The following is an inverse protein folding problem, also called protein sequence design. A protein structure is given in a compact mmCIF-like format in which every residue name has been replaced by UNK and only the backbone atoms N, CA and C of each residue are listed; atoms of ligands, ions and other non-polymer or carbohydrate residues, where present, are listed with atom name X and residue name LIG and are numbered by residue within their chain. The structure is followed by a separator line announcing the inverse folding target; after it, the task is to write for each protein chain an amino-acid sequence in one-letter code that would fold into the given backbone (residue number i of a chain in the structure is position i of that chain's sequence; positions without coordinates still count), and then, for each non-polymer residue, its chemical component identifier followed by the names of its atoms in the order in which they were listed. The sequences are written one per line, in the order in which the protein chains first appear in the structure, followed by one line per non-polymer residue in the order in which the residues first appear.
data_IF_141546086461
#
_entry.id   IF_141546086461
#
_cell.length_a   1.000
_cell.length_b   1.000
_cell.length_c   1.000
_cell.angle_alpha   90.00
_cell.angle_beta   90.00
_cell.angle_gamma   90.00
#
_symmetry.space_group_name_H-M   'P 1'
#
loop_
_entity.id
_entity.type
_entity.pdbx_description
1 polymer ?
#
# COMPACT_ATOMS: atom_id res chain seq x y z
N UNK A 1 -7.13 11.34 -18.10
CA UNK A 1 -6.30 10.49 -18.55
C UNK A 1 -7.22 9.11 -18.34
N UNK A 2 -7.60 8.33 -19.39
CA UNK A 2 -8.17 7.29 -19.46
C UNK A 2 -8.07 6.01 -18.39
N UNK A 3 -9.10 5.62 -18.65
CA UNK A 3 -9.05 3.98 -17.08
C UNK A 3 -8.10 3.24 -18.24
N UNK A 4 -7.41 2.41 -17.47
CA UNK A 4 -6.35 1.49 -18.04
C UNK A 4 -6.82 0.26 -18.14
N UNK A 5 -7.27 0.13 -16.51
CA UNK A 5 -7.19 -1.44 -16.14
C UNK A 5 -8.91 -1.36 -15.49
N UNK A 6 -9.88 -2.42 -15.70
CA UNK A 6 -11.27 -2.36 -14.99
C UNK A 6 -11.09 -2.63 -13.98
N UNK A 7 -10.01 -3.06 -12.78
CA UNK A 7 -10.05 -3.51 -11.47
C UNK A 7 -10.63 -2.10 -10.68
N UNK A 8 -11.04 -2.32 -9.47
CA UNK A 8 -11.64 -0.95 -8.44
C UNK A 8 -10.64 -0.84 -7.53
N UNK A 9 -10.29 0.13 -7.08
CA UNK A 9 -9.51 0.35 -5.49
C UNK A 9 -10.57 0.93 -4.78
N UNK A 10 -10.42 0.55 -3.73
CA UNK A 10 -11.52 0.56 -2.24
C UNK A 10 -10.44 1.40 -1.48
N UNK A 11 -10.69 2.66 -0.85
CA UNK A 11 -9.75 3.34 0.29
C UNK A 11 -10.91 4.16 0.96
N UNK A 12 -10.14 4.75 2.32
CA UNK A 12 -10.63 5.33 3.56
C UNK A 12 -9.77 6.01 3.68
N UNK A 13 -9.98 7.48 4.35
CA UNK A 13 -8.55 8.47 4.91
C UNK A 13 -9.80 8.76 5.96
N UNK A 14 -9.17 8.88 7.24
CA UNK A 14 -9.73 10.02 8.50
C UNK A 14 -8.90 10.51 8.33
N UNK A 15 -9.56 12.04 8.65
CA UNK A 15 -8.72 12.95 9.48
C UNK A 15 -8.89 13.45 10.65
N UNK A 16 -7.82 13.62 11.25
CA UNK A 16 -7.40 13.77 12.37
C UNK A 16 -7.35 15.19 13.27
N UNK A 17 -7.71 16.03 14.03
CA UNK A 17 -7.24 17.57 14.30
C UNK A 17 -6.27 17.10 15.66
N UNK A 18 -4.97 17.85 15.21
CA UNK A 18 -4.22 18.39 16.38
C UNK A 18 -3.79 19.58 16.41
N UNK A 19 -3.88 20.75 17.12
CA UNK A 19 -3.98 21.76 17.19
C UNK A 19 -4.65 22.46 16.02
N UNK A 20 -3.71 23.27 15.17
CA UNK A 20 -4.06 23.96 14.30
C UNK A 20 -4.12 23.14 12.87
N UNK A 21 -3.95 21.78 12.90
CA UNK A 21 -3.57 21.01 11.57
C UNK A 21 -4.74 20.01 11.64
N UNK A 22 -4.64 19.32 10.64
CA UNK A 22 -5.38 18.08 10.09
C UNK A 22 -4.51 17.29 9.57
N UNK A 23 -4.13 16.29 10.18
CA UNK A 23 -3.73 14.93 9.91
C UNK A 23 -4.58 14.34 9.20
N UNK A 24 -4.19 13.05 7.78
CA UNK A 24 -4.87 12.88 6.98
C UNK A 24 -4.21 11.25 7.06
N UNK A 25 -5.18 10.34 7.67
CA UNK A 25 -4.81 8.79 7.96
C UNK A 25 -5.32 7.71 6.96
N UNK A 26 -4.64 6.76 6.02
CA UNK A 26 -5.17 6.03 5.21
C UNK A 26 -5.03 4.89 5.63
N UNK A 27 -6.36 3.85 5.39
CA UNK A 27 -6.48 2.90 5.81
C UNK A 27 -7.29 2.03 4.69
N UNK A 28 -7.86 0.85 5.28
CA UNK A 28 -8.73 -0.30 4.19
C UNK A 28 -8.53 -0.19 2.84
N UNK A 29 -7.30 0.05 2.55
CA UNK A 29 -7.25 0.06 1.06
C UNK A 29 -6.42 -1.04 0.05
N UNK A 30 -7.77 -1.38 -0.91
CA UNK A 30 -7.53 -2.99 -1.57
C UNK A 30 -7.87 -2.61 -3.12
N UNK A 31 -7.21 -3.42 -3.92
CA UNK A 31 -7.59 -3.68 -5.10
C UNK A 31 -8.58 -4.81 -5.49
N UNK A 32 -9.29 -4.53 -5.81
CA UNK A 32 -10.65 -5.54 -6.28
C UNK A 32 -10.47 -6.77 -7.59
N UNK A 33 -10.15 -7.73 -7.75
CA UNK A 33 -9.88 -8.97 -9.00
C UNK A 33 -11.18 -9.31 -8.98
N UNK A 34 -11.83 -9.56 -9.93
CA UNK A 34 -13.15 -9.89 -10.28
C UNK A 34 -14.32 -10.01 -9.22
N UNK A 35 -15.18 -10.97 -8.83
CA UNK A 35 -16.46 -10.84 -8.00
C UNK A 35 -16.19 -11.57 -6.80
N UNK A 36 -14.82 -12.00 -6.52
CA UNK A 36 -14.49 -12.68 -5.21
C UNK A 36 -14.10 -11.11 -3.91
N UNK A 37 -14.56 -11.79 -3.24
CA UNK A 37 -14.18 -10.72 -1.84
C UNK A 37 -13.61 -11.62 -0.57
N UNK A 38 -12.53 -12.86 -0.84
CA UNK A 38 -11.89 -13.49 -0.76
C UNK A 38 -10.09 -13.20 -0.60
N UNK A 39 -9.39 -12.80 0.00
CA UNK A 39 -8.13 -12.54 0.10
C UNK A 39 -7.31 -13.16 -1.10
N UNK A 40 -6.93 -12.27 -2.11
CA UNK A 40 -5.85 -13.16 -2.63
C UNK A 40 -4.09 -13.05 -2.37
N UNK A 41 -4.57 -11.67 -1.89
CA UNK A 41 -2.74 -11.60 -1.89
C UNK A 41 -2.66 -10.12 -0.88
N UNK A 42 -1.74 -9.86 -0.63
CA UNK A 42 -1.41 -8.32 -0.27
C UNK A 42 -0.38 -7.73 -0.51
N UNK A 43 -0.33 -6.47 -0.59
CA UNK A 43 0.90 -5.78 -1.05
C UNK A 43 1.54 -4.68 0.56
N UNK A 44 2.97 -4.94 0.41
CA UNK A 44 3.05 -4.26 1.75
C UNK A 44 4.43 -3.39 0.89
N UNK A 45 4.22 -2.03 1.34
CA UNK A 45 5.18 -0.76 0.84
C UNK A 45 5.54 0.53 1.63
N UNK A 46 6.26 1.52 1.33
CA UNK A 46 6.65 2.51 1.90
C UNK A 46 4.84 3.28 1.57
N UNK A 47 4.46 4.17 2.21
CA UNK A 47 3.14 5.16 1.59
C UNK A 47 3.46 5.67 0.41
N UNK A 48 3.09 5.75 -1.00
CA UNK A 48 2.91 6.47 -2.04
C UNK A 48 3.07 8.34 -1.55
N UNK A 49 3.83 8.75 -1.34
CA UNK A 49 3.26 10.43 -1.05
C UNK A 49 2.28 11.01 -1.41
N UNK A 50 1.34 12.02 -1.38
CA UNK A 50 0.56 12.97 -1.67
C UNK A 50 -0.43 12.06 -2.30
N UNK A 51 -0.85 10.73 -2.14
CA UNK A 51 -2.21 10.49 -2.44
C UNK A 51 -3.41 11.32 -2.74
N UNK A 52 -4.20 12.01 -3.47
CA UNK A 52 -5.13 12.89 -3.42
C UNK A 52 -6.04 11.67 -4.40
N UNK A 53 -7.55 11.77 -3.42
CA UNK A 53 -8.51 11.47 -4.04
C UNK A 53 -8.87 12.72 -4.92
N UNK A 54 -9.73 12.30 -6.10
CA UNK A 54 -9.57 13.32 -7.49
C UNK A 54 -10.18 14.77 -6.73
N UNK A 55 -9.73 15.69 -7.29
CA UNK A 55 -10.24 17.01 -6.62
C UNK A 55 -11.97 17.24 -6.95
N UNK A 56 -12.33 16.84 -6.66
CA UNK A 56 -13.74 16.49 -5.74
C UNK A 56 -14.34 17.92 -4.70
N UNK A 57 -15.35 18.70 -5.02
CA UNK A 57 -15.81 19.38 -3.85
C UNK A 57 -15.95 18.15 -2.52
N UNK A 58 -16.40 17.72 -2.22
CA UNK A 58 -16.26 16.56 -1.06
C UNK A 58 -14.57 16.52 -0.74
N UNK A 59 -13.97 15.55 -1.84
CA UNK A 59 -12.98 15.71 -1.19
C UNK A 59 -12.01 16.55 -0.72
N UNK A 60 -12.10 18.02 -1.67
CA UNK A 60 -11.56 19.25 -1.20
C UNK A 60 -12.06 19.76 0.64
N UNK A 61 -13.42 19.80 0.39
CA UNK A 61 -14.29 19.90 1.94
C UNK A 61 -13.31 19.36 3.17
N UNK A 62 -13.23 18.01 2.55
CA UNK A 62 -12.68 16.71 3.34
C UNK A 62 -11.30 17.41 3.97
N UNK A 63 -10.42 17.74 2.97
CA UNK A 63 -9.11 17.92 3.61
C UNK A 63 -9.05 19.56 4.44
N UNK A 64 -9.88 20.19 3.46
CA UNK A 64 -10.31 21.37 4.24
C UNK A 64 -10.41 21.63 5.66
N UNK A 65 -11.20 20.65 6.34
CA UNK A 65 -11.73 20.74 7.69
C UNK A 65 -13.00 20.74 7.81
N UNK A 66 -13.68 21.11 6.46
CA UNK A 66 -15.42 21.96 6.37
C UNK A 66 -16.66 20.87 6.31
N UNK A 67 -15.82 19.31 5.68
CA UNK A 67 -17.37 18.41 6.12
C UNK A 67 -17.27 18.12 7.14
N UNK A 68 -18.61 17.27 7.67
CA UNK A 68 -19.51 17.21 8.81
C UNK A 68 -18.49 15.66 9.08
N UNK A 69 -18.26 14.75 8.26
CA UNK A 69 -17.39 13.30 8.68
C UNK A 69 -15.95 13.68 8.60
N UNK A 70 -15.60 13.24 9.61
CA UNK A 70 -13.79 12.98 9.35
C UNK A 70 -13.70 11.71 9.14
N UNK A 71 -14.23 10.99 8.41
CA UNK A 71 -13.85 9.39 7.52
C UNK A 71 -14.04 10.01 6.11
N UNK A 72 -13.54 9.63 4.72
CA UNK A 72 -13.94 9.81 3.58
C UNK A 72 -13.40 8.20 2.73
N UNK A 73 -14.50 7.82 2.16
CA UNK A 73 -14.17 6.49 1.33
C UNK A 73 -14.13 6.55 0.45
N UNK A 74 -13.78 5.58 -0.35
CA UNK A 74 -13.98 6.04 -2.69
C UNK A 74 -14.09 4.61 -2.59
N UNK A 75 -14.65 4.35 -3.81
CA UNK A 75 -14.24 3.75 -4.43
C UNK A 75 -13.94 4.42 -6.21
N UNK A 76 -13.15 4.28 -6.40
CA UNK A 76 -12.25 5.01 -7.77
C UNK A 76 -11.59 4.31 -8.54
N UNK A 77 -10.78 4.30 -9.42
CA UNK A 77 -10.07 3.77 -9.60
C UNK A 77 -8.35 3.92 -9.57
N UNK A 78 -7.28 2.87 -9.97
CA UNK A 78 -6.15 2.65 -9.71
C UNK A 78 -5.31 3.63 -10.06
N UNK A 79 -4.32 4.57 -8.79
CA UNK A 79 -3.81 5.34 -9.22
C UNK A 79 -2.22 4.98 -10.07
N UNK A 80 -1.21 5.34 -10.51
CA UNK A 80 -0.07 5.25 -11.07
C UNK A 80 0.64 3.94 -10.10
N UNK A 81 0.69 4.10 -8.93
CA UNK A 81 0.99 2.82 -8.36
C UNK A 81 0.31 1.22 -7.84
N UNK A 82 -0.44 1.28 -8.01
CA UNK A 82 -1.73 0.66 -8.06
C UNK A 82 -1.88 0.03 -9.62
N UNK A 83 -1.59 0.52 -10.98
CA UNK A 83 -1.69 0.63 -11.90
C UNK A 83 -0.25 -0.75 -12.14
N UNK A 84 0.36 -0.10 -11.71
CA UNK A 84 2.05 -0.73 -12.35
C UNK A 84 1.63 -2.30 -10.94
N UNK A 85 1.38 -2.16 -10.02
CA UNK A 85 0.72 -3.69 -8.99
C UNK A 85 0.05 -4.81 -10.08
N UNK A 86 -1.45 -3.61 -10.41
CA UNK A 86 -2.55 -4.38 -11.32
C UNK A 86 -1.88 -5.01 -12.44
N UNK A 87 -0.95 -4.15 -13.27
CA UNK A 87 0.01 -4.63 -14.58
C UNK A 87 0.68 -6.00 -13.96
N UNK A 88 1.12 -5.92 -13.08
CA UNK A 88 2.57 -7.20 -12.37
C UNK A 88 1.42 -8.75 -12.43
N UNK A 89 0.49 -8.42 -12.01
CA UNK A 89 -0.55 -9.72 -11.23
C UNK A 89 -0.88 -10.00 -12.71
N UNK A 90 -1.89 -9.16 -13.76
CA UNK A 90 -2.17 -9.60 -14.59
C UNK A 90 -1.01 -10.34 -15.45
N UNK A 91 0.05 -9.97 -15.90
CA UNK A 91 0.96 -10.81 -16.65
C UNK A 91 1.52 -11.46 -16.01
N UNK A 92 1.27 -11.69 -14.88
CA UNK A 92 1.66 -12.94 -13.89
C UNK A 92 0.88 -14.30 -14.13
N UNK A 93 -0.68 -13.95 -14.44
CA UNK A 93 -1.69 -15.13 -14.51
C UNK A 93 -1.43 -15.03 -16.07
N UNK A 94 -1.33 -14.58 -17.08
CA UNK A 94 -1.17 -14.61 -18.93
C UNK A 94 -1.53 -15.55 -19.37
N UNK A 95 -1.18 -16.83 -18.96
CA UNK A 95 -1.70 -17.97 -19.31
C UNK A 95 -2.37 -18.79 -18.31
N UNK A 96 -2.65 -18.22 -16.89
CA UNK A 96 -3.50 -19.21 -15.80
C UNK A 96 -4.95 -18.48 -15.51
N UNK A 97 -5.52 -18.72 -14.55
CA UNK A 97 -6.95 -18.34 -14.62
C UNK A 97 -6.75 -17.16 -13.83
N UNK A 98 -7.67 -16.38 -14.28
CA UNK A 98 -7.98 -14.88 -14.15
C UNK A 98 -7.97 -15.06 -12.60
N UNK A 99 -7.58 -13.83 -12.36
CA UNK A 99 -7.48 -13.52 -10.57
C UNK A 99 -8.49 -13.11 -10.20
N UNK A 100 -8.80 -13.73 -9.32
CA UNK A 100 -9.97 -13.54 -8.76
C UNK A 100 -10.02 -13.39 -7.14
N UNK A 101 -10.35 -12.01 -6.50
CA UNK A 101 -10.20 -11.97 -4.94
C UNK A 101 -9.65 -10.38 -4.76
N UNK A 102 -9.53 -10.02 -3.93
CA UNK A 102 -9.23 -8.82 -2.62
C UNK A 102 -7.53 -9.16 -2.49
N UNK A 103 -6.99 -7.45 -2.94
CA UNK A 103 -5.45 -7.35 -2.43
C UNK A 103 -5.63 -6.82 -2.10
N UNK A 104 -5.08 -6.77 -0.56
CA UNK A 104 -4.93 -5.82 0.63
C UNK A 104 -3.72 -4.85 0.47
N UNK A 105 -4.17 -3.87 0.86
CA UNK A 105 -2.69 -3.16 0.61
C UNK A 105 -2.35 -2.34 1.72
N UNK A 106 -1.12 -2.03 2.57
CA UNK A 106 -0.35 -2.07 3.69
C UNK A 106 0.79 -1.48 3.60
N UNK A 107 0.70 0.13 4.26
CA UNK A 107 1.55 0.95 3.93
C UNK A 107 2.44 0.93 5.32
N UNK A 108 4.20 1.23 4.92
CA UNK A 108 4.85 1.74 6.53
C UNK A 108 4.58 2.24 7.31
N UNK A 109 3.75 3.36 6.48
CA UNK A 109 3.20 4.37 7.23
C UNK A 109 1.84 4.96 6.69
N UNK A 110 0.66 4.99 7.34
CA UNK A 110 -0.71 5.65 6.71
C UNK A 110 -1.28 7.03 6.52
N UNK A 111 0.36 7.74 7.55
CA UNK A 111 0.15 9.33 6.92
C UNK A 111 0.78 9.71 5.82
N UNK A 112 -0.40 10.63 5.08
CA UNK A 112 -0.29 11.16 3.79
C UNK A 112 0.47 12.30 4.60
N UNK A 113 1.33 12.19 3.38
CA UNK A 113 2.93 13.50 4.13
C UNK A 113 2.41 14.74 2.83
N UNK A 114 2.07 16.09 3.54
CA UNK A 114 2.32 17.13 2.33
C UNK A 114 3.69 17.03 1.58
N UNK A 115 3.36 17.86 0.55
CA UNK A 115 4.38 18.03 -0.12
C UNK A 115 5.30 18.55 0.36
N UNK A 116 6.75 18.30 0.32
CA UNK A 116 7.98 18.99 0.61
C UNK A 116 8.32 18.82 1.77
N UNK A 117 7.43 18.07 2.38
CA UNK A 117 7.79 17.88 3.95
C UNK A 117 8.98 16.11 3.93
N UNK A 118 9.48 15.66 5.05
CA UNK A 118 10.09 14.86 4.87
C UNK A 118 9.23 13.47 5.74
N UNK A 119 9.00 12.53 4.87
CA UNK A 119 7.81 11.56 5.64
C UNK A 119 8.19 11.11 6.77
N UNK A 120 9.54 10.63 7.32
CA UNK A 120 9.48 10.26 8.38
C UNK A 120 9.59 11.43 9.69
N UNK A 121 10.30 12.69 9.46
CA UNK A 121 9.61 13.99 10.21
C UNK A 121 8.04 13.60 10.68
N UNK A 122 7.34 13.68 9.59
CA UNK A 122 5.76 14.17 9.62
C UNK A 122 5.02 13.02 10.08
N UNK A 123 5.68 11.68 9.91
CA UNK A 123 4.88 10.43 10.65
C UNK A 123 5.11 10.73 11.85
N UNK A 124 6.63 11.01 12.66
CA UNK A 124 6.96 10.90 13.82
C UNK A 124 6.31 11.70 15.11
N UNK A 125 6.10 13.21 14.05
CA UNK A 125 5.43 13.88 14.60
C UNK A 125 3.72 13.52 14.81
N UNK A 126 3.21 13.07 13.77
CA UNK A 126 1.96 12.72 13.97
C UNK A 126 2.12 11.37 14.82
N UNK A 127 2.63 10.29 15.22
CA UNK A 127 2.62 9.74 16.65
C UNK A 127 2.69 10.09 17.54
N UNK A 128 3.44 11.53 17.84
CA UNK A 128 3.69 12.02 19.38
C UNK A 128 2.88 12.70 19.61
N UNK A 129 0.73 13.50 18.22
CA UNK A 129 -0.08 13.91 18.18
C UNK A 129 -1.30 12.85 19.04
N UNK A 130 -1.27 11.62 18.08
CA UNK A 130 -2.40 10.42 18.43
C UNK A 130 -2.03 10.29 19.36
N UNK A 131 -3.47 10.09 20.41
CA UNK A 131 -3.74 10.18 21.32
C UNK A 131 -3.53 8.54 21.72
N UNK A 132 -3.46 7.92 23.23
CA UNK A 132 -3.55 6.37 23.20
C UNK A 132 -4.39 5.37 22.92
N UNK A 133 -5.59 5.95 22.64
CA UNK A 133 -6.74 5.43 22.23
C UNK A 133 -7.06 5.34 21.27
N UNK A 134 -6.32 5.88 20.09
CA UNK A 134 -5.67 6.09 18.53
C UNK A 134 -4.93 5.96 17.56
N UNK A 135 -3.69 4.82 18.87
CA UNK A 135 -2.40 5.15 18.48
C UNK A 135 -2.31 3.84 17.18
N UNK A 136 -2.86 2.65 16.86
CA UNK A 136 -3.31 2.04 15.65
C UNK A 136 -3.52 2.45 14.61
N UNK A 137 -4.24 3.84 14.44
CA UNK A 137 -4.51 4.45 13.07
C UNK A 137 -3.26 4.84 11.95
N UNK A 138 -2.14 5.54 12.33
CA UNK A 138 -1.34 6.04 12.08
C UNK A 138 -0.83 4.76 11.18
N UNK A 139 -0.34 3.54 11.90
CA UNK A 139 0.10 2.46 10.88
C UNK A 139 -0.64 1.08 10.92
N UNK A 140 -0.84 0.33 9.55
CA UNK A 140 -1.35 -0.91 9.89
C UNK A 140 -0.80 -2.09 10.89
N UNK A 141 -1.87 -2.33 11.63
CA UNK A 141 -1.53 -3.91 12.47
C UNK A 141 -0.47 -4.49 12.20
N UNK A 142 -0.62 -4.75 10.63
CA UNK A 142 0.89 -5.81 10.42
C UNK A 142 2.13 -5.42 10.68
N UNK A 143 2.23 -4.34 10.53
CA UNK A 143 3.28 -3.90 10.82
C UNK A 143 4.41 -3.16 12.43
N UNK A 144 3.06 -3.66 13.54
CA UNK A 144 3.74 -3.41 14.71
C UNK A 144 4.42 -4.45 15.44
N UNK A 145 4.12 -6.06 15.20
CA UNK A 145 4.80 -7.23 15.53
C UNK A 145 5.04 -8.02 14.69
N UNK A 146 6.00 -9.28 14.48
CA UNK A 146 6.46 -10.63 14.06
C UNK A 146 4.83 -11.52 13.74
N UNK A 147 4.03 -11.29 14.74
CA UNK A 147 3.18 -12.15 15.05
C UNK A 147 1.80 -11.91 14.26
N UNK A 148 1.53 -10.36 14.64
CA UNK A 148 0.35 -9.87 13.67
C UNK A 148 0.88 -9.89 12.17
N UNK A 149 2.13 -9.51 11.70
CA UNK A 149 2.61 -9.57 10.50
C UNK A 149 2.55 -10.94 9.73
N UNK A 150 2.98 -12.44 10.16
CA UNK A 150 2.85 -13.83 9.90
C UNK A 150 0.91 -13.90 9.81
N UNK A 151 0.36 -13.62 10.85
CA UNK A 151 -1.10 -13.99 10.57
C UNK A 151 -1.70 -13.21 9.44
N UNK A 152 -1.39 -11.76 9.16
CA UNK A 152 -2.26 -11.67 7.83
C UNK A 152 -1.32 -11.99 6.69
N UNK A 153 -0.27 -12.27 6.53
CA UNK A 153 0.58 -13.11 5.19
C UNK A 153 -0.34 -14.48 5.41
N UNK A 154 -0.37 -15.24 6.62
CA UNK A 154 -1.32 -16.24 5.61
C UNK A 154 -2.58 -16.48 5.68
N UNK A 155 -3.45 -15.19 5.76
CA UNK A 155 -4.56 -15.13 4.39
C UNK A 155 -4.49 -14.69 3.46
N UNK A 156 -3.08 -14.76 3.07
CA UNK A 156 -2.58 -14.19 1.66
C UNK A 156 -2.10 -15.06 0.69
N UNK A 157 -2.62 -15.23 -0.57
CA UNK A 157 -1.60 -16.48 -1.12
C UNK A 157 -0.23 -15.92 -1.62
N UNK A 158 0.33 -14.75 -2.08
CA UNK A 158 1.54 -14.16 -1.80
C UNK A 158 1.33 -12.62 -1.26
N UNK A 159 2.75 -12.20 -0.57
CA UNK A 159 2.52 -10.81 -0.29
C UNK A 159 3.94 -10.11 -1.03
N UNK A 160 2.90 -9.01 -1.62
CA UNK A 160 4.18 -8.54 -2.83
C UNK A 160 5.00 -7.20 -1.87
N UNK A 161 6.27 -7.14 -2.15
CA UNK A 161 6.95 -5.90 -0.77
C UNK A 161 7.81 -5.29 -2.26
N UNK A 162 7.48 -3.91 -1.32
CA UNK A 162 8.20 -3.07 -2.70
C UNK A 162 8.52 -1.21 -1.84
N UNK A 163 9.43 -0.64 -1.42
CA UNK A 163 10.08 0.50 -0.66
C UNK A 163 10.46 1.32 -1.37
N UNK A 164 10.44 2.31 -1.08
CA UNK A 164 11.17 4.01 -1.84
C UNK A 164 12.47 3.39 -0.39
N UNK A 165 13.53 3.73 -1.49
CA UNK A 165 15.17 4.08 -0.66
C UNK A 165 15.47 4.73 0.27
N UNK A 166 15.83 4.89 1.23
CA UNK A 166 15.94 5.40 2.24
C UNK A 166 14.82 6.39 3.28
N UNK A 167 13.35 5.10 2.69
CA UNK A 167 11.92 6.14 3.55
C UNK A 167 11.58 5.12 4.58
N UNK A 168 11.80 5.11 5.87
CA UNK A 168 11.33 4.32 7.11
C UNK A 168 12.69 3.19 7.15
N UNK A 169 14.09 3.31 7.31
CA UNK A 169 14.79 1.69 6.98
C UNK A 169 14.77 0.86 7.69
N UNK A 170 14.18 1.31 9.39
CA UNK A 170 14.24 0.27 10.70
C UNK A 170 12.95 -0.59 10.06
N UNK A 171 11.94 0.05 9.81
CA UNK A 171 10.14 -0.45 9.45
C UNK A 171 10.68 -1.54 8.48
N UNK A 172 11.14 -0.61 7.48
CA UNK A 172 11.35 -1.48 6.25
C UNK A 172 12.48 -2.69 6.59
N UNK A 173 13.57 -2.43 7.26
CA UNK A 173 14.25 -3.95 7.42
C UNK A 173 13.63 -5.02 8.58
N UNK A 174 13.01 -4.34 8.98
CA UNK A 174 11.86 -5.24 10.48
C UNK A 174 10.78 -6.32 9.47
N UNK A 175 10.67 -5.20 8.70
CA UNK A 175 9.20 -6.55 7.77
C UNK A 175 10.18 -7.08 6.83
N UNK A 176 10.79 -7.11 6.28
CA UNK A 176 11.77 -7.92 5.42
C UNK A 176 12.22 -9.11 6.08
N UNK A 177 12.73 -9.06 7.08
CA UNK A 177 13.72 -10.12 8.15
C UNK A 177 12.29 -10.64 8.67
N UNK A 178 11.22 -10.67 8.71
CA UNK A 178 10.13 -10.95 8.91
C UNK A 178 9.56 -12.18 7.99
N UNK A 179 9.80 -11.73 6.71
CA UNK A 179 8.94 -11.77 5.41
C UNK A 179 9.88 -13.41 4.95
N UNK A 180 11.22 -13.18 6.03
CA UNK A 180 11.93 -14.56 5.54
C UNK A 180 11.16 -16.37 6.00
N UNK A 181 10.24 -15.98 6.64
CA UNK A 181 9.01 -17.07 7.18
C UNK A 181 8.51 -17.39 6.11
N UNK A 182 7.84 -16.22 5.65
CA UNK A 182 7.15 -16.44 4.10
C UNK A 182 7.76 -16.54 2.84
N UNK A 183 9.36 -16.76 2.95
CA UNK A 183 9.86 -16.74 1.79
C UNK A 183 9.46 -17.47 0.01
N UNK A 184 8.66 -18.46 0.66
CA UNK A 184 8.24 -19.30 -0.82
C UNK A 184 6.94 -18.27 -1.60
N UNK A 185 6.28 -17.39 -0.41
CA UNK A 185 5.17 -16.69 -0.99
C UNK A 185 5.30 -15.32 -1.40
N UNK A 186 6.60 -14.36 -1.10
CA UNK A 186 7.24 -13.06 -0.96
C UNK A 186 7.40 -13.04 -2.25
N UNK A 187 7.03 -11.97 -2.67
CA UNK A 187 7.33 -11.09 -4.25
C UNK A 187 8.15 -9.69 -4.43
N UNK A 188 8.95 -9.88 -4.75
CA UNK A 188 9.55 -8.42 -5.10
C UNK A 188 10.16 -8.46 -6.00
N UNK A 189 10.85 -7.13 -6.59
CA UNK A 189 11.50 -6.27 -7.35
C UNK A 189 12.82 -6.09 -6.84
N UNK A 190 13.66 -6.95 -7.00
CA UNK A 190 14.91 -6.95 -6.52
C UNK A 190 16.26 -5.91 -7.43
N UNK A 191 16.57 -4.19 -7.03
CA UNK A 191 17.57 -3.84 -8.02
C UNK A 191 19.18 -4.46 -7.61
N UNK A 192 19.88 -3.60 -8.58
CA UNK A 192 21.02 -4.23 -8.56
C UNK A 192 21.96 -3.55 -7.38
N UNK A 193 21.33 -2.93 -6.15
CA UNK A 193 21.91 -2.77 -4.72
C UNK A 193 21.21 -3.55 -3.99
N UNK A 194 20.76 -4.50 -4.40
CA UNK A 194 19.69 -5.47 -3.55
C UNK A 194 18.53 -4.76 -2.55
N UNK A 195 18.32 -3.69 -3.12
CA UNK A 195 16.66 -3.23 -2.66
C UNK A 195 15.46 -3.37 -3.56
N UNK A 196 14.83 -3.81 -2.27
CA UNK A 196 13.25 -4.30 -3.09
C UNK A 196 12.47 -2.89 -3.55
N UNK A 197 12.64 -2.76 -4.50
CA UNK A 197 12.35 -1.91 -5.74
C UNK A 197 10.25 -1.67 -5.19
N UNK A 198 10.06 -0.18 -5.20
CA UNK A 198 8.51 0.59 -4.65
C UNK A 198 8.22 0.20 -6.32
N UNK A 199 7.15 -0.32 -6.61
CA UNK A 199 6.00 -0.96 -7.30
C UNK A 199 5.98 0.77 -8.55
N UNK A 200 5.89 2.29 -7.59
CA UNK A 200 6.05 2.90 -8.66
C UNK A 200 7.19 3.02 -9.83
N UNK A 201 8.64 2.55 -9.42
CA UNK A 201 9.69 2.47 -10.44
C UNK A 201 9.43 1.30 -11.54
N UNK A 202 8.46 0.43 -11.43
CA UNK A 202 8.46 -0.53 -12.46
C UNK A 202 7.48 -0.02 -13.69
N UNK A 203 7.28 0.84 -13.84
CA UNK A 203 6.86 1.73 -15.11
C UNK A 203 8.39 2.38 -15.84
N UNK A 204 9.27 2.99 -14.72
CA UNK A 204 10.31 3.55 -15.99
C UNK A 204 11.34 2.75 -15.69
N UNK A 205 11.34 1.21 -15.01
CA UNK A 205 12.31 0.22 -15.31
C UNK A 205 11.64 -0.95 -15.88
N UNK A 206 11.54 -1.31 -16.55
CA UNK A 206 10.96 -2.54 -17.55
C UNK A 206 11.45 -3.73 -16.63
N UNK A 207 12.77 -3.39 -16.57
CA UNK A 207 13.43 -4.72 -15.79
C UNK A 207 13.28 -5.23 -14.45
N UNK A 208 12.69 -4.04 -13.54
CA UNK A 208 11.99 -4.40 -12.46
C UNK A 208 10.71 -4.82 -12.54
N UNK A 209 10.33 -4.85 -13.38
CA UNK A 209 8.41 -5.12 -14.10
C UNK A 209 8.90 -6.84 -14.28
N UNK A 210 9.97 -7.08 -15.01
CA UNK A 210 9.79 -8.41 -15.17
C UNK A 210 10.41 -9.19 -14.01
N UNK A 211 11.07 -8.78 -13.17
CA UNK A 211 11.62 -9.42 -12.40
C UNK A 211 10.34 -9.45 -11.37
N UNK A 212 9.07 -8.70 -11.20
CA UNK A 212 8.01 -8.85 -10.28
C UNK A 212 7.17 -9.43 -10.62
N UNK A 213 7.23 -9.80 -12.22
CA UNK A 213 6.40 -10.84 -12.96
C UNK A 213 6.52 -11.88 -12.47
N UNK A 214 8.14 -12.81 -12.80
CA UNK A 214 8.54 -13.80 -12.74
C UNK A 214 8.97 -14.13 -11.34
N UNK A 215 9.05 -13.10 -10.16
CA UNK A 215 8.98 -13.73 -8.93
C UNK A 215 7.48 -13.57 -8.03
N UNK A 216 6.03 -13.05 -8.73
CA UNK A 216 4.81 -13.69 -8.25
C UNK A 216 4.76 -15.01 -9.49
N UNK A 217 4.81 -15.09 -10.74
CA UNK A 217 5.09 -16.34 -11.22
C UNK A 217 5.24 -17.71 -10.16
N UNK A 218 6.47 -17.42 -9.77
CA UNK A 218 6.81 -18.61 -8.72
C UNK A 218 5.92 -18.90 -7.39
N UNK A 219 5.90 -17.82 -6.95
CA UNK A 219 5.09 -17.10 -5.46
C UNK A 219 3.71 -18.16 -5.44
N UNK A 220 2.89 -18.12 -7.05
CA UNK A 220 1.74 -18.16 -7.30
C UNK A 220 1.77 -19.80 -7.50
N UNK A 221 2.93 -20.62 -8.01
CA UNK A 221 2.90 -22.06 -8.13
C UNK A 221 3.59 -22.82 -6.94
N UNK A 222 4.48 -22.36 -6.00
CA UNK A 222 4.44 -22.88 -4.33
C UNK A 222 3.23 -23.23 -3.59
#
# INVERSE_FOLDING_TARGET
MGRIYPERVTASMFRMYHDDEALLVRHNTSIHFGESDKQLGMVIMTNPGSFELRNTPDWVSFKAGTSQSNTFEVNDYADLTMRNIIKMIRCSYDNGPIPNGVLRVYNLSNIRQPAGLKAELYHNRAKQVISSDDINLPEDPITHSENSFLQECNNSRFVIMGFVDKVFEDKMSRVIQWSEAIKERRVSAVDGKGRFSHPRRWITEPLLMDKAIESLKSAIKA
#
